data_IF_099907129231
#
_entry.id   IF_099907129231
#
_cell.length_a   1.000
_cell.length_b   1.000
_cell.length_c   1.000
_cell.angle_alpha   90.00
_cell.angle_beta   90.00
_cell.angle_gamma   90.00
#
_symmetry.space_group_name_H-M   'P 1'
#
loop_
_entity.id
_entity.type
_entity.pdbx_description
1 polymer ?
#
# COMPACT_ATOMS: atom_id res chain seq x y z
N UNK A 1 5.24 -11.04 10.77
CA UNK A 1 4.82 -9.54 10.50
C UNK A 1 4.50 -9.29 8.52
N UNK A 2 3.86 -8.60 8.35
CA UNK A 2 4.44 -7.91 6.27
C UNK A 2 4.05 -6.54 7.30
N UNK A 3 4.71 -5.53 6.44
CA UNK A 3 4.29 -4.14 6.04
C UNK A 3 4.37 -4.21 4.51
N UNK A 4 2.82 -3.65 4.20
CA UNK A 4 2.05 -3.98 3.19
C UNK A 4 3.00 -3.07 2.28
N UNK A 5 3.02 -1.62 2.50
CA UNK A 5 3.65 -0.47 1.85
C UNK A 5 4.40 0.40 2.51
N UNK A 6 5.80 0.90 1.85
CA UNK A 6 6.65 1.55 2.34
C UNK A 6 7.52 1.78 1.20
N UNK A 7 8.28 2.70 0.99
CA UNK A 7 9.32 3.76 0.00
C UNK A 7 10.55 3.09 0.29
N UNK A 8 11.16 2.26 0.52
CA UNK A 8 12.55 1.80 0.72
C UNK A 8 13.29 2.35 -0.35
N UNK A 9 13.01 2.64 -1.91
CA UNK A 9 14.01 3.51 -2.58
C UNK A 9 14.27 5.19 -2.10
N UNK A 10 13.16 5.07 -1.69
CA UNK A 10 13.46 6.82 -0.87
C UNK A 10 14.16 7.23 0.17
N UNK A 11 14.95 8.31 0.13
CA UNK A 11 15.62 9.20 0.91
C UNK A 11 15.12 9.44 1.92
N UNK A 12 15.58 9.31 3.23
CA UNK A 12 16.89 8.66 4.10
C UNK A 12 16.43 7.21 4.40
N UNK A 13 15.76 6.39 3.72
CA UNK A 13 15.43 4.91 4.20
C UNK A 13 17.09 3.83 2.96
N UNK A 14 16.90 4.68 1.52
CA UNK A 14 18.02 3.91 1.13
C UNK A 14 19.33 4.01 0.97
N UNK A 15 19.78 5.00 1.95
CA UNK A 15 21.55 5.55 2.56
C UNK A 15 21.52 4.52 3.52
N UNK A 16 20.37 3.92 4.14
CA UNK A 16 20.75 2.91 5.50
C UNK A 16 19.96 1.98 5.35
N UNK A 17 19.68 1.48 4.18
CA UNK A 17 18.95 0.16 3.67
C UNK A 17 19.00 -1.49 4.05
N UNK A 18 20.29 -1.68 4.53
CA UNK A 18 20.68 -3.00 5.18
C UNK A 18 20.57 -2.87 6.46
N UNK A 19 20.42 -1.83 7.15
CA UNK A 19 20.16 -1.64 8.32
C UNK A 19 18.98 -1.37 8.93
N UNK A 20 18.46 -0.54 8.03
CA UNK A 20 16.44 -0.86 7.67
C UNK A 20 15.84 -1.93 8.16
N UNK A 21 16.11 -2.83 6.90
CA UNK A 21 15.73 -4.05 6.89
C UNK A 21 16.28 -5.50 8.05
N UNK A 22 17.38 -4.65 8.56
CA UNK A 22 17.72 -5.65 9.80
C UNK A 22 17.49 -5.42 11.00
N UNK A 23 16.82 -4.31 11.20
CA UNK A 23 15.63 -4.37 11.94
C UNK A 23 14.62 -4.39 11.85
N UNK A 24 14.39 -4.38 10.53
CA UNK A 24 12.51 -5.31 10.46
C UNK A 24 12.78 -6.59 10.78
N UNK A 25 13.51 -7.20 10.46
CA UNK A 25 13.76 -8.78 10.06
C UNK A 25 13.93 -9.16 12.24
N UNK A 26 14.80 -8.15 12.68
CA UNK A 26 14.56 -8.44 13.92
C UNK A 26 13.79 -8.13 15.00
N UNK A 27 12.58 -7.68 14.03
CA UNK A 27 11.28 -6.95 14.84
C UNK A 27 10.56 -8.19 14.56
N UNK A 28 10.68 -9.34 13.28
CA UNK A 28 9.84 -10.33 13.14
C UNK A 28 8.78 -9.89 11.55
N UNK A 29 9.59 -8.67 11.16
CA UNK A 29 8.88 -8.48 9.80
C UNK A 29 9.26 -9.45 8.79
N UNK A 30 8.55 -10.77 8.43
CA UNK A 30 9.00 -11.02 7.65
C UNK A 30 8.83 -10.67 6.03
N UNK A 31 7.79 -9.99 5.79
CA UNK A 31 7.72 -9.65 4.66
C UNK A 31 7.68 -7.99 4.15
N UNK A 32 7.79 -7.30 3.36
CA UNK A 32 8.21 -5.62 3.27
C UNK A 32 8.02 -5.54 1.90
N UNK A 33 6.95 -4.82 1.26
CA UNK A 33 6.30 -4.15 -0.23
C UNK A 33 6.39 -3.09 -0.26
N UNK A 34 7.77 -2.63 -1.16
CA UNK A 34 8.26 -1.67 -1.34
C UNK A 34 7.48 -1.12 -2.43
N UNK A 35 7.34 0.49 -2.78
CA UNK A 35 5.78 0.82 -3.44
C UNK A 35 7.04 2.32 -3.98
N UNK A 36 7.23 1.93 -5.91
CA UNK A 36 7.82 3.13 -6.70
C UNK A 36 6.00 4.09 -6.61
N UNK A 37 6.62 5.13 -7.05
CA UNK A 37 5.66 6.27 -7.71
C UNK A 37 5.41 6.39 -8.96
N UNK A 38 6.81 6.58 -9.67
CA UNK A 38 7.42 7.17 -10.96
C UNK A 38 8.28 6.01 -11.31
N UNK A 39 8.44 6.27 -12.81
CA UNK A 39 9.43 5.38 -13.96
C UNK A 39 11.07 5.24 -13.11
N UNK A 40 11.20 6.23 -12.29
CA UNK A 40 13.01 5.99 -12.42
C UNK A 40 12.85 5.07 -10.13
N UNK A 41 11.60 5.47 -9.65
CA UNK A 41 11.63 4.93 -8.14
C UNK A 41 10.87 3.97 -7.94
N UNK A 42 10.47 3.20 -9.47
CA UNK A 42 9.77 1.95 -10.02
C UNK A 42 11.17 1.37 -10.44
N UNK A 43 11.77 1.53 -11.44
CA UNK A 43 13.08 1.01 -11.59
C UNK A 43 14.23 0.74 -9.83
N UNK A 44 14.01 1.55 -9.00
CA UNK A 44 14.96 1.53 -7.91
C UNK A 44 14.29 0.20 -7.02
N UNK A 45 12.66 0.48 -6.91
CA UNK A 45 11.87 -0.43 -5.81
C UNK A 45 12.34 -1.81 -6.35
N UNK A 46 12.13 -1.98 -7.89
CA UNK A 46 12.21 -3.23 -8.38
C UNK A 46 13.70 -4.17 -8.23
N UNK A 47 14.47 -3.07 -8.19
CA UNK A 47 16.40 -3.13 -7.94
C UNK A 47 16.17 -4.02 -6.77
N UNK A 48 15.83 -3.19 -5.68
CA UNK A 48 15.64 -3.36 -4.12
C UNK A 48 15.15 -5.03 -4.15
N UNK A 49 14.10 -5.42 -4.53
CA UNK A 49 13.35 -5.83 -4.35
C UNK A 49 14.48 -7.40 -5.03
N UNK A 50 14.97 -6.73 -6.00
CA UNK A 50 15.72 -8.46 -6.19
C UNK A 50 17.12 -8.66 -5.56
N UNK A 51 17.42 -7.46 -4.52
CA UNK A 51 18.52 -7.88 -3.80
C UNK A 51 18.18 -7.94 -2.62
N UNK A 52 17.04 -8.20 -2.02
CA UNK A 52 16.52 -8.28 -0.27
C UNK A 52 15.65 -9.70 -0.37
N UNK A 53 15.73 -10.85 -0.29
CA UNK A 53 14.62 -11.63 0.37
C UNK A 53 14.04 -11.09 1.47
N UNK A 54 12.84 -11.61 0.98
CA UNK A 54 11.63 -11.01 2.09
C UNK A 54 10.86 -9.39 1.08
N UNK A 55 11.80 -8.98 0.13
CA UNK A 55 11.29 -7.76 -0.32
C UNK A 55 10.84 -8.04 -1.62
N UNK A 56 9.60 -7.18 -1.77
CA UNK A 56 8.50 -7.36 -3.02
C UNK A 56 8.18 -5.87 -3.07
N UNK A 57 8.06 -6.05 -4.84
CA UNK A 57 7.71 -4.45 -5.49
C UNK A 57 6.41 -4.60 -5.42
N UNK A 58 5.87 -3.32 -5.87
CA UNK A 58 4.54 -2.60 -6.24
C UNK A 58 5.04 -1.71 -7.15
N UNK A 59 4.78 -1.35 -8.48
CA UNK A 59 4.90 -0.27 -9.66
C UNK A 59 3.48 0.31 -10.02
N UNK A 60 3.81 1.52 -10.18
CA UNK A 60 2.59 2.46 -10.94
C UNK A 60 3.27 3.96 -10.76
N UNK A 61 2.39 4.90 -11.32
CA UNK A 61 2.48 6.07 -11.29
C UNK A 61 1.34 6.63 -10.17
N UNK A 62 2.16 6.85 -9.07
CA UNK A 62 1.12 8.15 -8.26
C UNK A 62 0.63 9.50 -8.77
N UNK A 63 -0.70 9.76 -8.00
CA UNK A 63 -1.28 10.73 -8.75
C UNK A 63 -0.48 12.12 -9.22
N UNK A 64 0.02 12.04 -7.99
CA UNK A 64 1.25 13.53 -8.02
C UNK A 64 2.07 13.45 -9.69
N UNK A 65 2.19 12.03 -9.43
CA UNK A 65 3.40 11.88 -10.82
C UNK A 65 2.40 11.16 -12.08
N UNK A 66 1.40 11.90 -12.38
CA UNK A 66 0.45 11.17 -13.36
C UNK A 66 0.57 12.18 -14.83
N UNK A 67 0.90 13.68 -14.65
CA UNK A 67 1.60 14.03 -15.61
C UNK A 67 2.75 13.45 -16.56
N UNK A 68 3.46 12.66 -15.93
CA UNK A 68 4.57 11.92 -16.42
C UNK A 68 4.37 10.49 -16.84
N UNK A 69 3.43 10.22 -16.74
CA UNK A 69 2.52 8.80 -17.43
C UNK A 69 2.07 8.40 -18.63
N UNK A 70 3.16 8.69 -19.42
CA UNK A 70 2.67 8.76 -21.10
C UNK A 70 2.41 7.53 -21.24
N UNK A 71 1.84 7.05 -22.31
CA UNK A 71 1.46 5.34 -22.60
C UNK A 71 3.04 4.79 -23.06
N UNK A 72 3.91 5.38 -23.54
CA UNK A 72 5.28 4.44 -23.33
C UNK A 72 5.71 4.40 -21.95
N UNK A 73 6.24 5.10 -20.89
CA UNK A 73 6.12 5.02 -20.00
C UNK A 73 5.45 4.40 -18.83
N UNK A 74 4.01 3.94 -19.29
CA UNK A 74 3.47 3.00 -18.38
C UNK A 74 3.39 1.63 -19.50
N UNK A 75 3.76 1.25 -20.50
CA UNK A 75 4.42 0.13 -21.38
C UNK A 75 5.86 -0.17 -20.61
N UNK A 76 7.00 0.34 -20.48
CA UNK A 76 8.14 0.01 -19.86
C UNK A 76 7.56 -0.35 -18.39
N UNK A 77 7.14 0.40 -17.43
CA UNK A 77 6.98 0.03 -15.94
C UNK A 77 5.70 -1.49 -16.62
N UNK A 78 4.81 -1.98 -17.09
CA UNK A 78 4.30 -2.90 -17.62
C UNK A 78 5.29 -4.12 -18.08
N UNK A 79 6.21 -3.65 -18.87
CA UNK A 79 7.42 -4.58 -18.97
C UNK A 79 8.01 -5.09 -17.93
N UNK A 80 8.55 -4.30 -16.92
CA UNK A 80 8.77 -4.39 -15.32
C UNK A 80 8.38 -5.21 -14.23
N UNK A 81 7.04 -5.21 -14.75
CA UNK A 81 5.66 -5.92 -13.88
C UNK A 81 5.62 -7.16 -14.20
N UNK A 82 6.53 -7.95 -15.19
CA UNK A 82 6.31 -9.50 -15.80
C UNK A 82 7.70 -9.68 -15.18
N UNK A 83 8.27 -9.08 -13.96
CA UNK A 83 8.90 -9.69 -12.60
C UNK A 83 8.16 -10.55 -12.07
N UNK A 84 8.80 -11.78 -11.55
CA UNK A 84 8.31 -12.33 -10.72
C UNK A 84 7.64 -11.77 -8.81
N UNK A 85 8.62 -10.71 -8.88
CA UNK A 85 8.52 -10.15 -7.36
C UNK A 85 8.13 -8.84 -7.42
N UNK A 86 7.35 -8.52 -8.46
CA UNK A 86 6.53 -7.28 -8.50
C UNK A 86 4.80 -8.24 -8.17
N UNK A 87 4.37 -7.36 -7.63
CA UNK A 87 3.24 -8.44 -6.55
C UNK A 87 2.01 -7.52 -6.66
N UNK A 88 1.71 -6.22 -7.24
CA UNK A 88 1.14 -5.23 -7.62
C UNK A 88 0.97 -4.11 -8.71
N UNK A 89 0.32 -3.39 -8.49
CA UNK A 89 -0.01 -2.25 -9.58
C UNK A 89 -0.63 -0.95 -8.88
N UNK A 90 0.72 -0.05 -8.61
CA UNK A 90 0.30 0.57 -7.68
C UNK A 90 1.65 1.84 -7.89
N UNK A 91 1.97 2.64 -6.66
CA UNK A 91 0.47 3.72 -5.98
C UNK A 91 -0.22 3.90 -7.27
N UNK A 92 -1.83 4.29 -7.55
CA UNK A 92 -2.34 4.68 -8.18
C UNK A 92 -3.53 5.77 -7.74
N UNK A 93 -4.06 6.10 -8.66
CA UNK A 93 -5.20 6.63 -7.77
C UNK A 93 -5.50 8.51 -7.94
N UNK A 94 -5.74 8.85 -6.81
CA UNK A 94 -6.43 10.41 -6.92
C UNK A 94 -5.78 11.10 -5.44
N UNK A 95 -5.48 12.10 -5.65
CA UNK A 95 -4.81 12.95 -4.82
C UNK A 95 -5.28 14.45 -4.65
N UNK A 96 -7.06 15.15 -4.61
CA UNK A 96 -7.13 16.43 -4.52
C UNK A 96 -6.42 17.40 -3.34
N UNK A 97 -5.88 16.49 -2.11
CA UNK A 97 -5.48 17.57 -1.20
C UNK A 97 -4.07 17.78 -2.10
N UNK A 98 -3.02 17.42 -2.61
CA UNK A 98 -2.14 18.16 -2.79
C UNK A 98 -2.26 18.27 -4.45
N UNK A 99 -2.84 17.69 -5.05
CA UNK A 99 -3.22 18.53 -6.46
C UNK A 99 -1.57 18.81 -7.57
N UNK A 100 -0.92 17.95 -7.75
CA UNK A 100 0.57 18.18 -8.19
C UNK A 100 0.29 17.82 -9.76
N UNK A 101 -0.99 17.02 -9.55
CA UNK A 101 -1.07 16.89 -11.39
C UNK A 101 -2.54 17.42 -11.42
N UNK A 102 -2.82 18.34 -12.51
CA UNK A 102 -4.43 18.31 -13.04
C UNK A 102 -5.26 17.09 -12.59
N UNK A 103 -6.25 17.32 -12.08
CA UNK A 103 -7.35 16.66 -11.94
C UNK A 103 -7.91 15.59 -12.52
N UNK A 104 -8.02 15.94 -13.90
CA UNK A 104 -8.37 15.46 -15.02
C UNK A 104 -7.58 14.31 -15.41
N UNK A 105 -6.37 15.16 -15.36
CA UNK A 105 -4.84 14.16 -15.57
C UNK A 105 -4.75 12.42 -14.87
N UNK A 106 -4.86 12.93 -13.56
CA UNK A 106 -5.25 11.89 -12.60
C UNK A 106 -6.00 10.61 -12.83
N UNK A 107 -7.45 11.53 -13.20
CA UNK A 107 -8.64 10.14 -13.26
C UNK A 107 -8.17 9.78 -14.50
N UNK A 108 -7.63 10.41 -16.34
CA UNK A 108 -7.10 9.27 -16.80
C UNK A 108 -5.74 7.97 -16.73
N UNK A 109 -4.74 8.88 -16.12
CA UNK A 109 -3.70 8.29 -15.91
C UNK A 109 -4.64 6.76 -14.84
N UNK A 110 -5.39 6.88 -13.99
CA UNK A 110 -5.80 5.91 -13.00
C UNK A 110 -6.70 5.39 -13.66
N UNK A 111 -7.66 5.54 -14.89
CA UNK A 111 -8.16 4.55 -15.57
C UNK A 111 -7.69 3.35 -16.28
N UNK A 112 -6.17 4.66 -16.86
CA UNK A 112 -5.53 3.57 -17.84
C UNK A 112 -4.70 2.35 -17.06
N UNK A 113 -3.99 3.20 -15.50
CA UNK A 113 -3.68 1.58 -14.69
C UNK A 113 -4.29 0.56 -14.17
N UNK A 114 -5.75 1.22 -14.53
CA UNK A 114 -6.71 -0.05 -13.64
C UNK A 114 -6.74 -0.63 -14.68
N UNK A 115 -6.81 -0.37 -16.39
CA UNK A 115 -7.09 -1.48 -17.25
C UNK A 115 -5.18 -2.00 -17.49
N UNK A 116 -4.23 -1.64 -17.50
CA UNK A 116 -3.11 -2.37 -17.30
C UNK A 116 -2.96 -3.40 -15.86
N UNK A 117 -3.49 -3.16 -15.12
CA UNK A 117 -3.50 -3.75 -14.11
C UNK A 117 -3.81 -4.82 -14.26
N UNK A 118 -5.16 -5.03 -14.70
CA UNK A 118 -6.13 -5.95 -15.55
C UNK A 118 -5.70 -6.74 -16.24
N UNK A 119 -5.00 -6.36 -17.42
CA UNK A 119 -4.08 -7.32 -18.30
C UNK A 119 -2.66 -7.95 -17.82
N UNK A 120 -2.00 -7.32 -16.79
CA UNK A 120 -1.49 -7.69 -16.23
C UNK A 120 -1.43 -8.76 -15.05
N UNK A 121 -3.08 -9.16 -14.30
CA UNK A 121 -3.11 -9.69 -13.89
C UNK A 121 -2.72 -9.42 -11.98
N UNK A 122 -2.46 -8.07 -11.64
CA UNK A 122 -2.22 -7.17 -10.76
C UNK A 122 -2.75 -6.78 -10.22
N UNK A 123 -2.94 -6.91 -8.45
CA UNK A 123 -4.18 -6.22 -7.52
C UNK A 123 -3.69 -4.85 -7.58
N UNK A 124 -4.40 -3.97 -7.67
CA UNK A 124 -4.33 -2.61 -7.46
C UNK A 124 -4.03 -2.50 -6.21
N UNK A 125 -3.15 -1.12 -6.03
CA UNK A 125 -3.14 -0.62 -4.33
C UNK A 125 -3.15 1.04 -5.19
N UNK A 126 -4.08 1.55 -3.98
CA UNK A 126 -4.89 2.64 -4.35
C UNK A 126 -4.83 4.01 -3.04
N UNK A 127 -4.20 5.12 -4.14
CA UNK A 127 -4.20 6.22 -3.23
C UNK A 127 -5.50 7.01 -3.19
N UNK A 128 -5.69 7.43 -2.06
CA UNK A 128 -7.23 8.42 -2.36
C UNK A 128 -7.28 8.81 -1.31
N UNK A 129 -6.70 10.38 -1.52
CA UNK A 129 -6.69 11.38 -0.61
C UNK A 129 -7.55 12.48 -1.06
N UNK A 130 -8.76 12.86 -0.07
CA UNK A 130 -10.00 14.18 -0.09
C UNK A 130 -10.40 13.90 -1.95
N UNK A 131 -10.44 12.75 -2.06
CA UNK A 131 -10.76 12.30 -3.13
C UNK A 131 -11.41 10.65 -3.55
N UNK A 132 -12.53 10.10 -2.60
CA UNK A 132 -13.28 8.97 -2.01
C UNK A 132 -14.17 8.43 -3.14
N UNK A 133 -15.49 9.93 -3.37
CA UNK A 133 -16.02 9.56 -4.05
C UNK A 133 -15.91 9.80 -5.64
N UNK A 134 -15.32 10.37 -6.25
CA UNK A 134 -14.45 9.78 -7.74
C UNK A 134 -13.75 9.12 -7.52
N UNK A 135 -13.01 8.43 -6.90
CA UNK A 135 -11.94 7.07 -6.73
C UNK A 135 -13.11 5.78 -6.62
N UNK A 136 -14.61 5.72 -6.29
CA UNK A 136 -15.45 4.93 -6.13
C UNK A 136 -16.04 4.97 -7.35
N UNK A 137 -16.33 6.23 -8.00
CA UNK A 137 -16.89 6.02 -9.06
C UNK A 137 -16.24 5.45 -10.29
N UNK A 138 -14.87 5.80 -10.34
CA UNK A 138 -13.77 5.13 -11.69
C UNK A 138 -13.60 3.50 -11.09
N UNK A 139 -13.43 3.37 -10.14
CA UNK A 139 -13.15 2.08 -9.55
C UNK A 139 -14.63 1.36 -10.57
N UNK A 140 -15.86 1.68 -9.81
CA UNK A 140 -17.40 0.95 -10.63
C UNK A 140 -17.13 0.91 -12.12
N UNK A 141 -17.26 2.46 -12.59
CA UNK A 141 -17.26 2.06 -14.07
C UNK A 141 -16.04 1.50 -14.54
N UNK A 142 -14.47 1.16 -14.21
CA UNK A 142 -13.51 0.43 -14.50
C UNK A 142 -13.56 -1.03 -14.17
N UNK A 143 -15.03 -1.06 -13.41
CA UNK A 143 -14.62 -2.95 -13.26
C UNK A 143 -13.77 -3.53 -12.51
N UNK A 144 -13.12 -2.51 -11.43
CA UNK A 144 -11.97 -2.68 -10.87
C UNK A 144 -11.77 -3.67 -9.53
N UNK A 145 -13.43 -4.48 -9.00
CA UNK A 145 -13.86 -5.69 -8.52
C UNK A 145 -13.06 -6.75 -9.55
N UNK A 146 -13.01 -7.05 -10.15
CA UNK A 146 -12.70 -8.31 -10.88
C UNK A 146 -10.96 -8.43 -10.82
N UNK A 147 -9.70 -7.33 -10.51
CA UNK A 147 -8.81 -7.46 -10.47
C UNK A 147 -8.78 -7.36 -8.82
N UNK A 148 -9.24 -6.55 -7.48
CA UNK A 148 -9.33 -6.35 -6.78
C UNK A 148 -8.12 -5.61 -6.19
N UNK A 149 -7.53 -5.30 -4.99
CA UNK A 149 -6.63 -4.56 -4.69
C UNK A 149 -7.09 -3.90 -3.21
N UNK A 150 -6.21 -3.03 -2.71
CA UNK A 150 -6.13 -2.43 -1.32
C UNK A 150 -6.03 -0.87 -1.53
N UNK A 151 -6.63 -0.85 -0.76
CA UNK A 151 -7.11 1.15 -0.20
C UNK A 151 -6.31 1.24 0.75
N UNK A 152 -4.80 1.59 0.12
CA UNK A 152 -3.49 2.01 1.04
C UNK A 152 -3.57 3.41 1.82
N UNK A 153 -3.45 3.48 3.37
CA UNK A 153 -3.00 4.35 4.05
C UNK A 153 -4.80 4.77 4.67
N UNK A 154 -5.58 4.30 4.31
CA UNK A 154 -7.16 4.68 4.65
C UNK A 154 -7.06 5.50 5.76
N UNK A 155 -7.89 6.76 5.55
CA UNK A 155 -8.03 7.56 5.99
C UNK A 155 -9.81 8.06 6.75
N UNK A 156 -10.58 7.94 5.28
CA UNK A 156 -11.08 8.16 5.38
C UNK A 156 -12.87 7.90 6.80
N UNK A 157 -13.95 8.13 6.51
CA UNK A 157 -14.89 7.64 7.31
C UNK A 157 -15.32 6.28 7.13
N UNK A 158 -16.39 5.49 7.48
CA UNK A 158 -16.94 4.21 7.54
C UNK A 158 -17.91 3.78 6.57
N UNK A 159 -18.42 5.03 5.62
CA UNK A 159 -19.05 4.76 4.97
C UNK A 159 -18.49 4.98 3.26
N UNK A 160 -17.57 5.49 3.32
CA UNK A 160 -16.33 5.22 2.27
C UNK A 160 -15.32 3.95 2.64
N UNK A 161 -14.86 3.40 3.79
CA UNK A 161 -14.52 2.18 4.04
C UNK A 161 -15.48 1.07 3.57
N UNK A 162 -16.83 0.84 4.23
CA UNK A 162 -17.70 0.36 3.44
C UNK A 162 -17.98 0.08 1.89
N UNK A 163 -17.99 1.14 1.10
CA UNK A 163 -18.14 1.31 -0.23
C UNK A 163 -16.80 0.44 -0.74
N UNK A 164 -15.50 0.64 -0.22
CA UNK A 164 -14.18 -0.18 -0.40
C UNK A 164 -14.28 -1.34 -0.58
N UNK A 165 -15.18 -1.42 0.63
CA UNK A 165 -15.51 -3.43 1.08
C UNK A 165 -16.33 -3.97 0.07
N UNK A 166 -17.74 -3.23 -0.24
CA UNK A 166 -18.89 -3.88 -1.09
C UNK A 166 -17.84 -3.99 -2.44
N UNK A 167 -16.84 -3.75 -2.73
CA UNK A 167 -16.20 -3.81 -4.46
C UNK A 167 -15.31 -4.43 -3.74
N UNK A 168 -14.58 -5.34 -2.96
CA UNK A 168 -13.87 -6.41 -2.42
C UNK A 168 -12.59 -6.21 -2.29
N UNK A 169 -12.54 -4.69 -1.89
CA UNK A 169 -10.69 -4.33 -1.92
C UNK A 169 -10.72 -4.53 0.27
N UNK A 170 -9.40 -4.50 0.25
CA UNK A 170 -8.77 -4.33 1.37
C UNK A 170 -8.76 -3.12 1.92
N UNK A 171 -8.70 -3.39 3.10
CA UNK A 171 -8.55 -2.25 3.94
C UNK A 171 -6.87 -1.83 4.49
N UNK A 172 -6.22 -0.80 4.37
CA UNK A 172 -4.67 -0.99 4.36
C UNK A 172 -4.56 0.08 5.37
N UNK A 173 -4.08 -0.12 6.54
CA UNK A 173 -4.22 0.70 7.78
C UNK A 173 -2.51 1.06 8.24
N UNK A 174 -2.13 2.56 8.53
CA UNK A 174 -1.01 3.23 8.61
C UNK A 174 -1.02 3.27 10.19
N UNK A 175 0.42 3.98 10.35
CA UNK A 175 1.15 4.80 11.76
C UNK A 175 -0.07 5.59 12.25
N UNK A 176 -0.76 6.26 11.50
CA UNK A 176 -1.61 7.01 12.27
C UNK A 176 -2.57 6.90 13.01
N UNK A 177 -3.08 5.63 12.79
CA UNK A 177 -4.22 4.94 14.39
C UNK A 177 -3.19 5.18 15.22
N UNK A 178 -2.51 5.63 15.74
CA UNK A 178 -1.77 5.63 17.12
C UNK A 178 -1.99 7.00 17.35
N UNK A 179 -2.10 7.65 16.26
CA UNK A 179 -2.13 9.46 16.75
C UNK A 179 -3.32 9.57 17.92
N UNK A 180 -2.87 10.16 18.69
CA UNK A 180 -4.11 10.93 19.25
C UNK A 180 -5.62 11.82 18.85
N UNK A 181 -5.83 12.30 17.49
CA UNK A 181 -6.57 12.63 16.88
C UNK A 181 -7.09 11.82 15.87
N UNK A 182 -6.66 10.39 15.69
CA UNK A 182 -7.43 9.29 15.06
C UNK A 182 -8.31 8.57 15.58
N UNK A 183 -9.71 9.39 16.24
CA UNK A 183 -10.30 8.73 17.10
C UNK A 183 -11.56 8.20 15.96
N UNK A 184 -11.65 9.07 14.75
CA UNK A 184 -12.45 8.53 13.87
C UNK A 184 -12.15 7.55 12.73
N UNK A 185 -10.87 7.23 12.73
CA UNK A 185 -10.41 5.79 12.25
C UNK A 185 -10.30 5.01 12.88
N UNK A 186 -10.37 4.91 14.45
CA UNK A 186 -10.20 4.02 15.37
C UNK A 186 -11.68 3.14 15.62
N UNK A 187 -12.70 4.58 14.74
CA UNK A 187 -14.19 3.41 14.97
C UNK A 187 -14.39 2.24 13.83
N UNK A 188 -13.71 3.56 12.54
CA UNK A 188 -13.68 2.74 11.19
C UNK A 188 -13.18 1.17 11.73
N UNK A 189 -11.65 0.85 12.05
CA UNK A 189 -11.05 -0.16 12.36
C UNK A 189 -12.11 -1.24 13.56
N UNK A 190 -12.53 -0.54 14.56
CA UNK A 190 -13.53 -1.72 15.17
C UNK A 190 -14.03 -2.16 14.40
N UNK A 191 -15.36 -1.60 13.11
CA UNK A 191 -16.11 -1.84 12.64
C UNK A 191 -15.96 -2.89 11.40
N UNK A 192 -14.41 -2.93 10.99
CA UNK A 192 -13.89 -2.99 9.64
C UNK A 192 -13.96 -4.92 9.81
N UNK A 193 -14.20 -4.96 9.11
CA UNK A 193 -14.43 -7.11 8.98
C UNK A 193 -12.22 -7.19 8.95
N UNK A 194 -12.27 -8.54 10.21
CA UNK A 194 -10.45 -8.78 10.17
C UNK A 194 -9.83 -9.70 9.21
N UNK A 195 -10.90 -10.27 7.99
CA UNK A 195 -10.71 -10.66 7.12
C UNK A 195 -10.16 -9.25 5.50
N UNK A 196 -10.63 -8.41 5.92
CA UNK A 196 -10.15 -7.13 5.44
C UNK A 196 -9.39 -6.34 5.32
N UNK A 197 -8.24 -6.32 6.90
CA UNK A 197 -7.56 -5.65 7.50
C UNK A 197 -5.93 -6.06 7.01
N UNK A 198 -5.42 -4.73 6.56
CA UNK A 198 -3.89 -4.62 6.15
C UNK A 198 -3.68 -3.80 7.10
N UNK A 199 -2.14 -3.77 7.30
CA UNK A 199 -1.34 -3.13 8.25
C UNK A 199 0.01 -2.72 7.22
N UNK A 200 0.31 -1.78 7.33
CA UNK A 200 1.82 -0.63 6.87
C UNK A 200 1.86 0.06 7.52
N UNK A 201 3.91 0.65 6.88
CA UNK A 201 4.02 1.71 7.43
C UNK A 201 4.25 2.90 7.00
N UNK A 202 3.95 3.18 5.25
CA UNK A 202 4.12 4.15 4.62
C UNK A 202 5.25 5.08 4.83
N UNK A 203 6.36 4.01 5.37
CA UNK A 203 7.77 4.66 5.47
C UNK A 203 8.43 5.25 4.33
N UNK A 204 9.13 6.23 4.52
CA UNK A 204 9.43 7.00 5.93
C UNK A 204 8.97 7.88 6.25
N UNK A 205 7.44 8.14 5.91
CA UNK A 205 6.31 8.86 6.58
C UNK A 205 5.50 8.27 7.71
N UNK A 206 4.97 8.95 8.36
CA UNK A 206 3.51 8.90 9.53
C UNK A 206 4.12 7.71 10.60
N UNK A 207 5.43 8.44 10.74
CA UNK A 207 6.02 7.50 11.56
C UNK A 207 5.02 7.14 13.52
N UNK A 208 4.79 6.24 14.17
CA UNK A 208 3.69 5.66 14.73
C UNK A 208 4.23 6.05 16.24
N UNK A 209 3.28 6.69 16.83
CA UNK A 209 3.68 6.55 18.50
C UNK A 209 4.35 5.46 18.77
N UNK A 210 5.41 5.28 19.88
CA UNK A 210 6.50 6.72 20.36
C UNK A 210 7.12 7.50 19.69
N UNK A 211 7.33 6.69 18.20
CA UNK A 211 8.19 7.38 16.92
C UNK A 211 7.97 8.39 16.37
N UNK A 212 6.74 9.05 16.63
CA UNK A 212 6.14 10.46 15.54
C UNK A 212 7.21 11.62 16.06
N UNK A 213 7.51 12.08 14.79
CA UNK A 213 8.36 13.31 14.30
C UNK A 213 9.70 12.48 14.04
N UNK A 214 9.98 11.52 13.58
CA UNK A 214 11.70 10.09 13.52
C UNK A 214 11.10 9.87 11.91
N UNK A 215 12.05 9.53 11.30
CA UNK A 215 12.05 9.14 10.13
C UNK A 215 11.37 7.66 10.56
N UNK A 216 9.99 7.32 9.90
CA UNK A 216 9.59 5.86 10.05
C UNK A 216 10.31 4.51 8.89
N UNK A 217 10.16 3.58 9.35
CA UNK A 217 10.61 2.10 8.76
C UNK A 217 9.72 1.30 9.24
N UNK A 218 10.21 0.19 8.18
CA UNK A 218 9.07 -1.21 8.19
C UNK A 218 8.69 -1.60 10.06
N UNK A 219 9.89 -1.40 10.37
CA UNK A 219 10.30 -2.39 11.85
C UNK A 219 9.10 -1.49 12.96
N UNK A 220 8.78 -0.43 12.19
CA UNK A 220 7.56 0.16 13.22
C UNK A 220 6.19 -0.57 12.74
N UNK A 221 6.22 -0.98 11.65
CA UNK A 221 4.36 -1.76 11.47
C UNK A 221 3.89 -2.27 12.81
N UNK A 222 5.28 -2.71 13.66
CA UNK A 222 4.12 -3.70 14.86
C UNK A 222 3.21 -2.63 15.77
N UNK A 223 3.93 -1.37 15.91
CA UNK A 223 3.21 -0.38 16.96
C UNK A 223 2.07 -0.07 16.06
N UNK A 224 1.17 0.08 15.03
CA UNK A 224 -0.01 -0.25 14.52
C UNK A 224 -0.64 -1.47 14.26
N UNK A 225 -0.14 -2.58 14.19
CA UNK A 225 -0.79 -4.19 14.54
C UNK A 225 -1.04 -4.12 16.17
N UNK A 226 -0.52 -3.37 17.00
CA UNK A 226 -0.40 -3.83 18.45
C UNK A 226 -1.88 -2.91 18.70
N UNK A 227 -2.05 -1.39 18.29
CA UNK A 227 -3.25 -0.71 18.09
C UNK A 227 -4.67 -1.28 17.56
N UNK A 228 -4.41 -1.66 16.12
CA UNK A 228 -5.60 -2.76 15.64
C UNK A 228 -6.00 -3.87 16.56
N UNK A 229 -4.78 -4.76 16.92
CA UNK A 229 -5.27 -5.51 18.30
C UNK A 229 -6.04 -5.71 19.10
N UNK A 230 -5.63 -4.56 19.92
CA UNK A 230 -6.06 -3.87 21.07
C UNK A 230 -7.26 -3.37 20.72
N UNK A 231 -7.76 -2.28 19.47
CA UNK A 231 -9.18 -2.11 19.28
C UNK A 231 -10.05 -3.49 18.66
N UNK A 232 -9.75 -4.81 18.25
CA UNK A 232 -10.27 -5.46 17.88
C UNK A 232 -10.54 -6.38 19.29
N UNK A 233 -9.87 -6.30 20.22
CA UNK A 233 -9.70 -7.15 21.30
C UNK A 233 -9.18 -8.31 21.39
N UNK A 234 -8.21 -8.64 20.45
CA UNK A 234 -7.14 -9.62 20.01
C UNK A 234 -6.18 -9.40 20.84
N UNK A 235 -5.12 -10.54 21.05
CA UNK A 235 -3.88 -10.96 21.07
C UNK A 235 -3.31 -10.76 19.85
N UNK A 236 -1.86 -9.71 20.03
CA UNK A 236 -0.90 -9.75 19.11
C UNK A 236 -0.25 -10.52 17.96
N UNK A 237 -0.49 -11.77 18.65
CA UNK A 237 -0.32 -12.51 17.07
C UNK A 237 -0.84 -13.13 16.43
N UNK A 238 -2.37 -13.29 16.99
CA UNK A 238 -3.41 -13.74 16.73
C UNK A 238 -3.43 -12.61 14.94
N UNK A 239 -3.77 -11.60 15.30
CA UNK A 239 -3.81 -10.20 14.67
C UNK A 239 -2.80 -10.71 13.86
N UNK A 240 -1.55 -10.55 13.48
CA UNK A 240 -0.43 -11.23 12.90
C UNK A 240 -0.87 -11.97 12.42
N UNK A 241 -1.07 -13.25 12.93
CA UNK A 241 -1.60 -14.09 11.34
C UNK A 241 -2.54 -13.64 10.73
N UNK A 242 -3.58 -12.62 11.19
CA UNK A 242 -4.75 -12.35 10.29
C UNK A 242 -4.45 -11.65 9.11
N UNK A 243 -3.53 -10.60 9.37
CA UNK A 243 -3.23 -9.87 8.45
C UNK A 243 -2.24 -10.00 7.55
N UNK A 244 -1.58 -10.99 7.73
CA UNK A 244 -0.36 -11.53 7.17
C UNK A 244 -1.39 -12.63 5.90
N UNK A 245 -1.95 -13.76 6.45
CA UNK A 245 -3.07 -13.73 5.99
C UNK A 245 -3.66 -13.04 4.48
N UNK A 246 -4.17 -12.40 5.13
CA UNK A 246 -4.91 -11.56 4.33
C UNK A 246 -4.05 -10.75 3.44
N UNK A 247 -2.87 -10.46 3.84
CA UNK A 247 -2.05 -9.91 2.71
C UNK A 247 -1.61 -10.59 2.16
N UNK A 248 -1.06 -12.14 1.82
CA UNK A 248 -0.95 -13.01 1.11
C UNK A 248 -2.45 -13.09 -0.05
N UNK A 249 -3.72 -13.00 0.62
CA UNK A 249 -4.91 -13.43 -0.39
C UNK A 249 -5.20 -11.68 -1.23
N UNK A 250 -4.90 -10.27 -0.36
CA UNK A 250 -4.76 -9.83 -1.16
C UNK A 250 -3.59 -9.75 -2.41
N UNK A 251 -2.27 -10.03 -2.09
CA UNK A 251 -1.65 -10.11 -3.11
C UNK A 251 -1.07 -11.72 -3.83
N UNK A 252 -1.86 -12.06 -4.74
CA UNK A 252 -2.17 -13.74 -4.86
C UNK A 252 -0.86 -14.13 -5.75
N UNK A 253 0.30 -13.12 -6.09
CA UNK A 253 1.39 -13.69 -6.66
C UNK A 253 2.42 -13.78 -5.88
N UNK A 254 2.25 -13.75 -4.66
CA UNK A 254 3.70 -14.23 -3.30
C UNK A 254 3.59 -15.54 -2.95
N UNK A 255 4.43 -16.63 -3.93
CA UNK A 255 4.53 -17.54 -4.23
C UNK A 255 5.48 -17.93 -2.57
N UNK A 256 4.58 -19.12 -1.77
CA UNK A 256 5.38 -19.24 -0.60
C UNK A 256 7.06 -19.88 -1.36
N UNK A 257 8.15 -19.19 -0.28
CA UNK A 257 9.38 -19.55 -1.27
C UNK A 257 9.77 -20.59 0.08
N UNK A 258 9.34 -21.79 -0.46
CA UNK A 258 9.83 -23.23 0.34
C UNK A 258 11.11 -23.00 0.52
N UNK A 259 11.49 -22.84 2.02
CA UNK A 259 12.73 -23.41 1.93
C UNK A 259 13.02 -24.38 2.24
#
# INVERSE_FOLDING_TARGET
MVDTHCHLEMEPLRGDLDRVLRRAWDEGVGMVFSVGVDRESCRLTLEIARSYDGVYAILGFHPHNAKEASDGALEELAKMAQDPLVIGWGEVGLDFYRDLSPRGVQEEVFRKQISLARHLGLPLVIHSRQAAAETLQILREEKAWEIGGVIHCFSDGWEEAKSYLDLGFFISISGIITYRKAGGLREVVRKLPEDRILVETDAPYLAPVPHRGSRNEPAFVRFTLQEIAALKGKEVGEMEEITERNARVAFQSIKDQEH
#
